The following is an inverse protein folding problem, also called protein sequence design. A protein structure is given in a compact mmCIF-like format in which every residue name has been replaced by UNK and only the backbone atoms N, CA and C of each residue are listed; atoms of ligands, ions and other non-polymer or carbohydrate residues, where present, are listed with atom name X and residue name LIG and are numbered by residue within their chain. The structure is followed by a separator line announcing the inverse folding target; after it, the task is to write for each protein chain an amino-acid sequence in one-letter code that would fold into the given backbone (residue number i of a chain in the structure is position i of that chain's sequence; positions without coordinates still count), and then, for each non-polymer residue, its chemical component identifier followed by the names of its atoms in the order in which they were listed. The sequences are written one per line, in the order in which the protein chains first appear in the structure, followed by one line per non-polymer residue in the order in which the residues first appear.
data_IF_331692243623
#
_entry.id   IF_331692243623
#
_cell.length_a   1.000
_cell.length_b   1.000
_cell.length_c   1.000
_cell.angle_alpha   90.00
_cell.angle_beta   90.00
_cell.angle_gamma   90.00
#
_symmetry.space_group_name_H-M   'P 1'
#
loop_
_entity.id
_entity.type
_entity.pdbx_description
1 polymer ?
#
# COMPACT_ATOMS: atom_id res chain seq x y z
N UNK A 1 -23.95 -26.27 20.55
CA UNK A 1 -23.94 -25.61 19.21
C UNK A 1 -24.37 -24.59 19.11
N UNK A 2 -24.60 -23.51 18.97
CA UNK A 2 -24.99 -22.60 18.45
C UNK A 2 -24.89 -21.97 17.04
N UNK A 3 -25.99 -22.12 16.52
CA UNK A 3 -25.89 -21.66 15.28
C UNK A 3 -26.19 -20.24 15.27
N UNK A 4 -24.72 -19.74 14.71
CA UNK A 4 -24.98 -18.11 14.10
C UNK A 4 -24.85 -18.00 12.60
N UNK A 5 -26.30 -17.94 12.10
CA UNK A 5 -26.27 -17.53 11.04
C UNK A 5 -26.23 -16.00 10.31
N UNK A 6 -24.89 -15.70 10.66
CA UNK A 6 -24.87 -14.34 10.13
C UNK A 6 -24.41 -14.30 8.56
N UNK A 7 -25.07 -13.36 8.10
CA UNK A 7 -24.73 -12.99 6.37
C UNK A 7 -23.24 -12.12 6.69
N UNK A 8 -22.26 -12.73 6.52
CA UNK A 8 -20.89 -12.82 6.78
C UNK A 8 -20.33 -12.25 5.51
N UNK A 9 -20.09 -11.25 5.29
CA UNK A 9 -19.60 -11.08 3.64
C UNK A 9 -17.71 -10.53 4.23
N UNK A 10 -17.20 -11.63 3.77
CA UNK A 10 -15.72 -11.79 3.81
C UNK A 10 -15.26 -12.14 2.69
N UNK A 11 -13.84 -11.53 2.17
CA UNK A 11 -12.76 -11.51 1.20
C UNK A 11 -12.42 -12.99 1.26
N UNK A 12 -12.15 -13.60 0.30
CA UNK A 12 -11.59 -15.10 0.23
C UNK A 12 -9.86 -14.57 -0.02
N UNK A 13 -8.91 -14.57 0.65
CA UNK A 13 -7.62 -14.45 0.44
C UNK A 13 -6.48 -15.74 -0.05
N UNK A 14 -7.23 -16.42 0.10
CA UNK A 14 -6.72 -17.97 -0.95
C UNK A 14 -7.79 -19.12 -0.89
N UNK A 15 -7.63 -19.89 -2.41
CA UNK A 15 -8.50 -20.84 -2.61
C UNK A 15 -7.26 -21.63 -2.56
N UNK A 16 -7.48 -23.19 -2.07
CA UNK A 16 -6.68 -24.51 -2.29
C UNK A 16 -7.41 -25.72 -2.71
N UNK A 17 -7.80 -25.85 -3.72
CA UNK A 17 -8.51 -27.03 -3.99
C UNK A 17 -8.12 -28.64 -3.86
N UNK A 18 -8.47 -29.54 -3.29
CA UNK A 18 -7.56 -30.66 -2.78
C UNK A 18 -8.75 -31.94 -2.82
N UNK A 19 -8.38 -32.76 -3.45
CA UNK A 19 -9.00 -34.31 -3.59
C UNK A 19 -9.15 -34.74 -2.16
N UNK A 20 -10.35 -34.94 -1.87
CA UNK A 20 -10.45 -36.44 -0.29
C UNK A 20 -10.24 -38.00 -0.99
N UNK A 21 -9.97 -38.42 -0.39
CA UNK A 21 -9.99 -40.05 -0.12
C UNK A 21 -11.25 -40.47 -0.74
N UNK A 22 -12.22 -40.04 -0.72
CA UNK A 22 -13.50 -40.44 -1.17
C UNK A 22 -13.73 -39.56 -2.46
N UNK A 23 -13.30 -39.30 -3.66
CA UNK A 23 -13.61 -38.76 -4.79
C UNK A 23 -14.67 -37.40 -4.36
N UNK A 24 -14.39 -36.83 -3.60
CA UNK A 24 -15.00 -35.40 -3.64
C UNK A 24 -13.93 -33.92 -2.96
N UNK A 25 -14.02 -33.40 -4.04
CA UNK A 25 -13.40 -32.29 -4.02
C UNK A 25 -14.08 -31.15 -2.93
N UNK A 26 -12.74 -31.03 -2.36
CA UNK A 26 -13.09 -29.95 -0.80
C UNK A 26 -12.40 -28.40 -1.01
N UNK A 27 -12.76 -27.40 -0.62
CA UNK A 27 -12.23 -25.90 -0.91
C UNK A 27 -11.41 -25.77 0.37
N UNK A 28 -10.37 -25.17 0.78
CA UNK A 28 -9.60 -24.72 1.59
C UNK A 28 -9.70 -23.52 1.56
N UNK A 29 -10.57 -22.21 2.55
CA UNK A 29 -10.42 -20.57 2.33
C UNK A 29 -9.89 -20.19 3.31
N UNK A 30 -9.24 -18.96 3.47
CA UNK A 30 -9.01 -17.92 4.20
C UNK A 30 -9.60 -16.93 4.02
N UNK A 31 -10.20 -16.64 4.91
CA UNK A 31 -11.35 -15.51 4.79
C UNK A 31 -10.62 -14.13 5.70
N UNK A 32 -10.89 -13.22 4.93
CA UNK A 32 -10.27 -12.16 6.00
C UNK A 32 -11.72 -10.99 6.38
N UNK A 33 -11.44 -10.34 7.01
CA UNK A 33 -12.22 -8.88 6.89
C UNK A 33 -10.95 -8.16 7.93
N UNK A 34 -11.74 -6.38 8.59
CA UNK A 34 -10.79 -5.89 9.30
C UNK A 34 -10.24 -6.08 10.44
N UNK A 35 -10.78 -7.19 11.10
CA UNK A 35 -11.20 -7.46 12.76
C UNK A 35 -9.59 -8.82 12.19
N UNK A 36 -9.47 -9.30 11.01
CA UNK A 36 -8.36 -10.49 10.78
C UNK A 36 -8.84 -11.47 9.70
N UNK A 37 -8.05 -12.54 10.11
CA UNK A 37 -8.49 -13.59 9.15
C UNK A 37 -8.94 -14.73 9.94
N UNK A 38 -9.51 -16.05 8.91
CA UNK A 38 -10.18 -16.88 9.83
C UNK A 38 -10.60 -17.81 8.76
N UNK A 39 -9.62 -19.15 9.24
CA UNK A 39 -9.23 -20.52 8.47
C UNK A 39 -11.06 -21.38 7.93
N UNK A 40 -11.36 -21.08 6.61
CA UNK A 40 -12.42 -22.06 6.32
C UNK A 40 -12.76 -22.68 5.58
N UNK A 41 -13.33 -23.67 5.56
CA UNK A 41 -13.81 -25.41 5.11
C UNK A 41 -14.49 -25.25 4.02
N UNK A 42 -15.08 -25.50 3.04
CA UNK A 42 -16.38 -26.38 1.94
C UNK A 42 -15.85 -27.57 2.06
N UNK A 43 -16.77 -28.72 2.32
CA UNK A 43 -16.60 -30.11 2.53
C UNK A 43 -16.86 -30.98 1.03
N UNK A 44 -17.68 -30.10 0.57
CA UNK A 44 -18.07 -30.46 -1.05
C UNK A 44 -18.49 -29.56 -1.88
N UNK A 45 -17.34 -29.71 -2.28
CA UNK A 45 -17.89 -28.17 -4.12
C UNK A 45 -19.10 -28.42 -4.90
N UNK A 46 -19.09 -29.40 -4.72
CA UNK A 46 -20.74 -29.39 -5.72
C UNK A 46 -21.82 -29.38 -4.91
N UNK A 47 -21.67 -28.97 -3.97
CA UNK A 47 -22.90 -28.72 -3.29
C UNK A 47 -23.73 -27.70 -3.80
N UNK A 48 -24.84 -27.84 -3.51
CA UNK A 48 -26.17 -26.39 -4.38
C UNK A 48 -25.92 -25.41 -3.56
N UNK A 49 -25.32 -25.31 -2.63
CA UNK A 49 -25.34 -24.12 -1.95
C UNK A 49 -23.77 -23.40 -1.85
N UNK A 50 -22.52 -23.92 -2.95
CA UNK A 50 -21.82 -23.62 -3.09
C UNK A 50 -21.89 -22.54 -4.70
N UNK A 51 -21.83 -21.25 -4.66
CA UNK A 51 -21.53 -20.88 -6.13
C UNK A 51 -20.32 -20.47 -6.12
N UNK A 52 -20.22 -19.89 -7.57
CA UNK A 52 -19.06 -19.58 -8.49
C UNK A 52 -18.26 -18.46 -7.59
N UNK A 53 -16.87 -18.60 -7.66
CA UNK A 53 -16.42 -17.56 -6.81
C UNK A 53 -14.86 -17.26 -6.77
N UNK A 54 -13.68 -16.87 -7.34
CA UNK A 54 -12.26 -16.80 -6.90
C UNK A 54 -11.50 -16.36 -6.13
N UNK A 55 -10.61 -16.38 -5.89
CA UNK A 55 -9.24 -15.46 -4.82
C UNK A 55 -9.24 -14.20 -4.52
N UNK A 56 -9.77 -13.63 -3.99
CA UNK A 56 -9.96 -11.86 -3.56
C UNK A 56 -11.16 -11.52 -4.36
N UNK A 57 -12.24 -12.17 -4.21
CA UNK A 57 -13.54 -11.89 -4.35
C UNK A 57 -14.45 -11.55 -2.77
N UNK A 58 -15.00 -10.59 -2.98
CA UNK A 58 -16.06 -10.45 -1.73
C UNK A 58 -16.94 -11.43 -1.80
N UNK A 59 -17.10 -12.18 -0.81
CA UNK A 59 -18.30 -12.95 -0.80
C UNK A 59 -19.06 -13.60 -0.02
N UNK A 60 -20.34 -13.75 0.05
CA UNK A 60 -21.32 -13.86 1.31
C UNK A 60 -21.32 -15.27 1.32
N UNK A 61 -21.05 -15.80 2.88
CA UNK A 61 -20.93 -16.76 3.29
C UNK A 61 -22.19 -16.94 4.57
N UNK A 62 -22.54 -18.43 4.31
CA UNK A 62 -23.31 -19.10 5.53
C UNK A 62 -22.83 -20.27 6.30
N UNK A 63 -22.19 -20.40 7.16
CA UNK A 63 -21.10 -20.87 8.10
C UNK A 63 -21.30 -21.14 9.51
N UNK A 64 -20.71 -22.72 10.02
CA UNK A 64 -20.89 -23.12 11.50
C UNK A 64 -19.63 -22.97 11.42
N UNK A 65 -19.27 -22.04 13.21
CA UNK A 65 -17.99 -22.01 13.48
C UNK A 65 -17.57 -23.12 14.47
N UNK A 66 -16.66 -23.91 14.26
CA UNK A 66 -15.97 -25.19 15.05
C UNK A 66 -14.63 -25.02 15.35
N UNK A 67 -13.90 -25.28 16.45
CA UNK A 67 -13.17 -25.57 17.19
C UNK A 67 -12.38 -26.68 16.37
N UNK A 68 -11.10 -26.29 15.31
CA UNK A 68 -10.21 -27.38 15.10
C UNK A 68 -8.68 -27.10 15.90
N UNK A 69 -7.84 -28.38 16.22
CA UNK A 69 -6.53 -27.47 16.85
C UNK A 69 -6.62 -26.34 17.73
N UNK A 70 -7.32 -26.27 18.85
CA UNK A 70 -7.60 -24.85 19.39
C UNK A 70 -7.33 -23.59 18.82
N UNK A 71 -8.27 -23.75 17.30
CA UNK A 71 -8.31 -22.21 16.45
C UNK A 71 -9.95 -22.42 16.09
N UNK A 72 -10.72 -21.04 15.77
CA UNK A 72 -12.18 -21.22 15.14
C UNK A 72 -11.61 -21.54 13.88
N UNK A 73 -12.71 -22.34 13.07
CA UNK A 73 -12.60 -22.34 11.93
C UNK A 73 -13.97 -22.76 11.64
N UNK A 74 -14.48 -21.89 10.10
CA UNK A 74 -15.45 -22.13 9.47
C UNK A 74 -16.02 -22.94 8.68
N UNK A 75 -17.12 -23.94 9.05
CA UNK A 75 -17.48 -25.27 8.23
C UNK A 75 -18.43 -24.23 7.20
N UNK A 76 -17.94 -23.89 5.89
CA UNK A 76 -18.67 -23.12 4.82
C UNK A 76 -20.38 -24.28 4.30
N UNK A 77 -21.44 -23.99 4.64
CA UNK A 77 -22.50 -24.25 4.18
C UNK A 77 -23.15 -23.74 2.77
N UNK A 78 -22.87 -22.30 2.77
CA UNK A 78 -23.41 -21.79 1.02
C UNK A 78 -22.15 -20.67 1.08
N UNK A 79 -21.92 -20.29 -0.16
CA UNK A 79 -21.21 -19.51 -0.62
C UNK A 79 -21.38 -18.30 -2.06
N UNK A 80 -21.18 -17.55 -2.12
CA UNK A 80 -21.33 -16.67 -3.31
C UNK A 80 -20.16 -16.04 -3.25
N UNK A 81 -20.39 -15.36 -4.85
CA UNK A 81 -19.92 -13.92 -4.77
C UNK A 81 -20.83 -12.59 -4.35
N UNK A 82 -20.47 -11.61 -3.25
CA UNK A 82 -21.12 -10.81 -3.11
C UNK A 82 -21.31 -9.41 -4.21
N UNK A 83 -22.58 -9.15 -4.49
CA UNK A 83 -23.11 -8.02 -5.68
C UNK A 83 -22.65 -6.60 -5.21
N UNK A 84 -22.11 -5.63 -5.97
CA UNK A 84 -22.02 -4.35 -6.14
C UNK A 84 -23.31 -4.01 -4.82
N UNK A 85 -22.65 -2.99 -4.18
CA UNK A 85 -23.70 -2.59 -3.15
C UNK A 85 -24.11 -3.24 -1.90
N UNK A 86 -23.97 -4.36 -2.16
CA UNK A 86 -23.71 -5.51 -0.98
C UNK A 86 -23.06 -5.29 0.13
N UNK A 87 -21.58 -4.65 0.18
CA UNK A 87 -20.85 -4.72 0.75
C UNK A 87 -20.16 -3.23 0.93
N UNK A 88 -19.10 -2.76 2.30
CA UNK A 88 -18.95 -1.84 1.93
C UNK A 88 -16.69 -2.13 2.22
N UNK A 89 -15.67 -1.88 1.29
CA UNK A 89 -14.49 -2.65 0.82
C UNK A 89 -13.69 -1.80 2.77
N UNK A 90 -13.77 -0.67 2.60
CA UNK A 90 -13.78 -0.58 4.87
C UNK A 90 -14.04 -1.20 5.53
N UNK A 91 -14.45 -2.34 5.42
CA UNK A 91 -15.03 -3.33 6.63
C UNK A 91 -14.21 -4.83 6.41
N UNK A 92 -13.68 -4.95 5.06
CA UNK A 92 -12.49 -6.17 5.10
C UNK A 92 -11.25 -6.09 5.00
N UNK A 93 -10.89 -4.55 4.25
CA UNK A 93 -9.76 -3.65 4.25
C UNK A 93 -8.82 -2.96 5.56
N UNK A 94 -7.95 -3.52 5.65
CA UNK A 94 -7.59 -2.89 6.84
C UNK A 94 -7.38 -1.18 6.35
N UNK A 95 -7.71 -0.18 6.95
CA UNK A 95 -7.63 1.09 6.15
C UNK A 95 -7.16 1.91 7.21
N UNK A 96 -6.00 3.20 7.19
CA UNK A 96 -5.56 4.23 8.05
C UNK A 96 -6.63 4.73 9.04
N UNK A 97 -6.44 4.82 10.68
CA UNK A 97 -7.48 5.59 11.20
C UNK A 97 -7.17 7.21 11.20
N UNK A 98 -6.86 7.31 10.39
CA UNK A 98 -6.58 8.69 9.86
C UNK A 98 -8.01 9.12 8.39
N UNK A 99 -8.11 10.15 8.69
CA UNK A 99 -9.38 10.59 7.26
C UNK A 99 -8.07 10.87 6.48
N UNK A 100 -8.43 9.98 5.31
CA UNK A 100 -7.62 10.03 3.72
C UNK A 100 -7.83 11.17 3.25
N UNK A 101 -8.99 11.99 2.99
CA UNK A 101 -9.34 12.68 2.51
C UNK A 101 -8.51 13.80 3.35
N UNK A 102 -8.30 14.63 4.79
CA UNK A 102 -7.49 15.21 5.36
C UNK A 102 -6.25 15.02 4.68
N UNK A 103 -6.00 14.06 5.30
CA UNK A 103 -3.97 13.43 4.99
C UNK A 103 -3.48 14.09 3.46
N UNK A 104 -4.83 14.26 2.54
CA UNK A 104 -4.28 14.36 0.64
C UNK A 104 -4.26 15.68 0.90
N UNK A 105 -5.05 16.46 1.38
CA UNK A 105 -5.35 18.08 1.57
C UNK A 105 -4.21 18.79 2.22
N UNK A 106 -3.76 17.90 3.22
CA UNK A 106 -2.09 18.30 4.27
C UNK A 106 -1.38 18.12 3.39
N UNK A 107 -1.31 16.88 2.66
CA UNK A 107 -0.04 17.03 1.52
C UNK A 107 0.02 18.03 0.24
N UNK A 108 -1.10 18.41 -0.26
CA UNK A 108 -1.04 19.35 -1.14
C UNK A 108 -1.00 20.89 -0.77
N UNK A 109 -1.16 21.03 0.82
CA UNK A 109 -0.52 22.29 1.68
C UNK A 109 0.92 22.10 1.25
N UNK A 110 2.03 21.28 1.15
CA UNK A 110 3.35 20.89 1.23
C UNK A 110 3.25 21.32 -0.04
N UNK A 111 2.77 20.29 -1.30
CA UNK A 111 3.20 20.38 -2.36
C UNK A 111 3.10 22.04 -2.90
N UNK A 112 1.74 22.79 -2.46
CA UNK A 112 1.81 24.31 -2.49
C UNK A 112 3.33 25.06 -1.67
N UNK A 113 3.43 24.73 -0.71
CA UNK A 113 4.81 25.52 -0.37
C UNK A 113 5.96 25.19 -1.08
N UNK A 114 6.43 24.33 -1.85
CA UNK A 114 7.55 24.12 -2.42
C UNK A 114 7.81 25.50 -3.69
N UNK A 115 8.32 25.95 -3.54
CA UNK A 115 8.70 27.29 -4.16
C UNK A 115 9.38 27.58 -5.32
N UNK A 116 10.03 26.45 -5.43
CA UNK A 116 11.04 26.59 -6.98
C UNK A 116 10.13 25.81 -8.39
N UNK A 117 10.10 26.39 -8.92
CA UNK A 117 9.05 26.44 -10.02
C UNK A 117 9.13 24.55 -10.78
N UNK A 118 10.90 24.41 -10.70
CA UNK A 118 10.39 22.91 -11.76
C UNK A 118 10.30 22.07 -11.12
N UNK A 119 10.67 21.57 -9.43
CA UNK A 119 9.90 21.49 -8.35
C UNK A 119 8.87 20.87 -8.31
N UNK A 120 7.88 22.16 -7.57
CA UNK A 120 6.68 22.41 -7.75
C UNK A 120 5.52 21.83 -8.65
N UNK A 121 6.03 22.19 -10.42
CA UNK A 121 5.52 21.56 -11.63
C UNK A 121 5.75 19.88 -11.69
N UNK A 122 6.80 19.42 -11.19
CA UNK A 122 7.07 18.18 -10.78
C UNK A 122 5.87 17.53 -10.32
N UNK A 123 5.56 18.05 -9.08
CA UNK A 123 4.88 17.56 -7.67
C UNK A 123 3.20 17.55 -8.30
N UNK A 124 2.87 18.96 -9.15
CA UNK A 124 1.88 19.11 -9.27
C UNK A 124 1.20 18.11 -10.34
N UNK A 125 2.25 18.00 -11.45
CA UNK A 125 1.55 17.01 -12.48
C UNK A 125 1.83 15.80 -11.90
N UNK A 126 2.18 15.46 -10.69
CA UNK A 126 1.18 13.87 -10.00
C UNK A 126 0.22 13.95 -9.16
N UNK A 127 0.23 15.06 -7.96
CA UNK A 127 -0.37 15.11 -7.03
C UNK A 127 -1.63 16.29 -7.32
N UNK A 128 -1.45 16.93 -8.80
CA UNK A 128 -2.66 17.95 -8.64
C UNK A 128 -3.49 17.58 -9.70
N UNK A 129 -2.64 17.02 -11.15
CA UNK A 129 -3.21 17.02 -12.49
C UNK A 129 -3.22 16.27 -12.73
N UNK A 130 -2.37 14.93 -12.44
CA UNK A 130 -3.17 13.34 -12.67
C UNK A 130 -4.33 12.61 -11.35
N UNK A 131 -5.35 13.02 -12.07
CA UNK A 131 -6.25 12.68 -11.19
C UNK A 131 -6.29 11.35 -10.71
N UNK A 132 -5.95 10.39 -11.58
CA UNK A 132 -5.82 9.01 -11.57
C UNK A 132 -5.02 8.56 -10.77
N UNK A 133 -3.64 8.85 -11.00
CA UNK A 133 -2.80 8.59 -9.69
C UNK A 133 -2.78 9.54 -8.92
N UNK A 134 -3.39 10.54 -8.31
CA UNK A 134 -3.65 11.44 -7.14
C UNK A 134 -4.87 10.34 -6.72
N UNK A 135 -5.53 9.66 -7.05
CA UNK A 135 -6.65 8.83 -6.57
C UNK A 135 -6.08 7.27 -6.10
N UNK A 136 -5.59 6.85 -6.93
CA UNK A 136 -4.29 5.40 -6.50
C UNK A 136 -3.94 5.79 -5.23
N UNK A 137 -2.89 6.62 -5.37
CA UNK A 137 -1.77 7.43 -4.07
C UNK A 137 -2.46 7.30 -2.89
N UNK A 138 -3.50 7.97 -3.03
CA UNK A 138 -4.55 7.96 -1.61
C UNK A 138 -4.86 6.61 -1.25
N UNK A 139 -5.43 6.06 -1.82
CA UNK A 139 -5.87 4.54 -1.11
C UNK A 139 -4.66 3.31 -1.47
N UNK A 140 -3.34 3.86 -1.32
CA UNK A 140 -2.15 3.22 -2.00
C UNK A 140 -1.97 2.49 -0.61
N UNK A 141 -1.34 1.04 -0.44
CA UNK A 141 -0.26 0.80 0.92
C UNK A 141 0.78 0.84 0.67
N UNK A 142 1.87 1.01 1.45
CA UNK A 142 3.29 1.23 1.29
C UNK A 142 3.77 0.03 2.02
N UNK A 143 3.42 -1.30 2.24
CA UNK A 143 4.15 -2.45 2.26
C UNK A 143 2.93 -4.00 2.40
N UNK A 144 3.76 -5.11 2.08
CA UNK A 144 2.64 -6.10 2.42
C UNK A 144 2.08 -6.67 3.05
N UNK A 145 2.54 -6.53 4.23
CA UNK A 145 1.76 -7.17 5.76
C UNK A 145 2.40 -6.23 6.87
N UNK A 146 3.46 -5.45 6.95
CA UNK A 146 3.54 -4.81 8.31
C UNK A 146 3.60 -3.33 7.74
N UNK A 147 3.45 -2.64 8.97
CA UNK A 147 3.60 -1.07 8.83
C UNK A 147 3.19 -0.39 7.38
N UNK A 148 1.96 0.04 7.89
CA UNK A 148 1.23 0.72 6.68
C UNK A 148 0.75 -0.51 5.48
N UNK A 149 0.90 -1.19 5.75
CA UNK A 149 0.06 -2.75 4.67
C UNK A 149 -1.30 -2.10 4.80
N UNK A 150 -2.08 -1.23 4.78
CA UNK A 150 -3.56 -0.91 4.88
C UNK A 150 -3.68 0.00 4.03
N UNK A 151 -4.62 0.29 3.30
CA UNK A 151 -5.06 1.12 2.64
C UNK A 151 -5.36 2.65 3.19
N UNK A 152 -4.54 3.68 2.41
CA UNK A 152 -4.05 5.01 2.72
C UNK A 152 -2.67 4.62 3.28
N UNK A 153 -2.11 3.84 3.68
CA UNK A 153 -0.87 3.30 4.55
C UNK A 153 0.34 4.18 3.32
N UNK A 154 0.17 4.63 2.20
CA UNK A 154 1.45 5.23 1.82
C UNK A 154 1.58 6.67 1.17
N UNK A 155 0.49 6.94 1.62
CA UNK A 155 -0.06 8.53 2.08
C UNK A 155 0.38 8.85 3.45
N UNK A 156 -0.38 7.52 4.36
CA UNK A 156 -0.02 8.42 5.77
C UNK A 156 1.45 8.29 6.02
N UNK A 157 2.49 7.61 5.61
CA UNK A 157 4.16 7.13 5.53
C UNK A 157 4.32 8.51 5.01
N UNK A 158 4.26 8.68 3.69
CA UNK A 158 4.92 9.66 2.68
C UNK A 158 4.32 10.97 3.70
N UNK A 159 3.11 11.80 4.06
CA UNK A 159 3.08 12.83 5.00
C UNK A 159 3.83 12.67 6.36
N UNK A 160 4.17 11.39 6.66
CA UNK A 160 4.75 11.57 8.06
C UNK A 160 6.03 11.81 7.51
N UNK A 161 6.74 11.72 7.23
CA UNK A 161 8.57 11.30 6.43
C UNK A 161 8.51 13.47 6.13
N UNK A 162 7.62 13.75 5.33
CA UNK A 162 7.13 15.15 4.89
C UNK A 162 7.50 15.85 5.97
N UNK A 163 6.80 15.95 6.82
CA UNK A 163 6.35 16.62 8.54
C UNK A 163 7.47 16.82 8.46
N UNK A 164 8.32 15.82 9.08
CA UNK A 164 9.68 15.32 9.52
C UNK A 164 10.72 16.23 8.97
N UNK A 165 10.75 15.81 7.50
CA UNK A 165 11.65 16.80 7.16
C UNK A 165 11.48 18.07 6.67
N UNK A 166 10.31 18.66 6.65
CA UNK A 166 9.72 20.14 7.53
C UNK A 166 10.53 20.79 8.33
N UNK A 167 10.10 19.91 9.56
CA UNK A 167 10.56 20.20 10.87
C UNK A 167 12.34 20.27 10.73
N UNK A 168 12.77 19.40 10.06
CA UNK A 168 14.54 19.84 10.16
C UNK A 168 14.91 20.53 9.17
N UNK A 169 14.16 21.26 7.85
CA UNK A 169 14.56 22.15 7.34
C UNK A 169 14.28 23.96 7.73
N UNK A 170 13.22 23.59 8.85
CA UNK A 170 12.84 24.56 9.45
C UNK A 170 13.62 25.05 10.57
N UNK A 171 14.40 24.09 11.35
CA UNK A 171 15.92 24.16 12.01
C UNK A 171 16.86 24.21 11.34
N UNK A 172 17.40 23.30 10.31
CA UNK A 172 18.83 23.06 9.99
C UNK A 172 18.60 23.91 8.53
N UNK A 173 19.18 25.32 8.54
CA UNK A 173 19.00 26.23 7.45
C UNK A 173 20.17 26.06 6.31
N UNK A 174 21.07 24.73 6.99
CA UNK A 174 21.97 24.75 5.18
C UNK A 174 20.95 23.64 4.32
N UNK A 175 19.75 23.07 4.62
CA UNK A 175 19.27 22.15 3.96
C UNK A 175 18.12 23.16 2.88
N UNK A 176 18.59 22.20 2.03
CA UNK A 176 17.18 22.79 0.47
C UNK A 176 16.35 22.17 0.99
N UNK A 177 15.26 23.02 1.69
CA UNK A 177 13.93 22.35 2.08
C UNK A 177 12.80 22.28 0.82
N UNK A 178 13.22 22.46 -0.26
CA UNK A 178 12.01 22.64 -1.73
C UNK A 178 12.96 21.02 -2.16
N UNK A 179 13.97 20.89 -2.38
CA UNK A 179 14.63 19.78 -2.82
C UNK A 179 14.31 18.55 -1.59
N UNK A 180 14.19 18.38 -0.43
CA UNK A 180 14.28 17.77 0.62
C UNK A 180 12.42 17.63 0.91
N UNK A 181 12.02 18.23 0.59
CA UNK A 181 9.98 17.85 0.54
C UNK A 181 9.64 17.37 -0.90
N UNK A 182 10.35 17.52 -1.60
CA UNK A 182 10.23 17.15 -3.29
C UNK A 182 10.88 15.02 -2.81
N UNK A 183 11.58 15.39 -2.30
CA UNK A 183 12.21 13.91 -2.44
C UNK A 183 11.50 13.16 -1.54
N UNK A 184 11.10 13.97 0.02
CA UNK A 184 10.13 12.96 0.83
C UNK A 184 8.97 12.97 0.53
N UNK A 185 8.00 13.68 -0.74
CA UNK A 185 7.15 13.04 -1.41
C UNK A 185 7.11 11.91 -2.45
N UNK A 186 8.50 11.50 -2.82
CA UNK A 186 8.78 11.09 -4.02
C UNK A 186 9.11 9.57 -3.75
N UNK A 187 9.73 9.61 -2.37
CA UNK A 187 11.09 8.44 -2.22
C UNK A 187 10.45 6.90 -1.93
N UNK A 188 9.14 6.86 -1.63
CA UNK A 188 8.28 5.42 -1.99
C UNK A 188 7.40 5.58 -3.26
N UNK A 189 7.64 6.44 -4.00
CA UNK A 189 6.45 6.91 -5.33
C UNK A 189 6.56 5.29 -5.66
N UNK A 190 7.37 5.21 -6.30
CA UNK A 190 7.45 3.30 -6.80
C UNK A 190 7.09 2.43 -6.30
N UNK A 191 6.49 2.06 -4.85
CA UNK A 191 5.63 1.53 -4.43
C UNK A 191 4.40 1.79 -5.10
N UNK A 192 3.78 2.43 -6.11
CA UNK A 192 2.61 2.01 -6.39
C UNK A 192 2.87 1.55 -7.90
N UNK A 193 3.61 0.79 -7.98
CA UNK A 193 4.14 -0.30 -9.14
C UNK A 193 4.30 -1.29 -8.56
N UNK A 194 5.20 -1.31 -7.56
CA UNK A 194 6.51 -2.48 -6.51
C UNK A 194 5.03 -3.63 -6.42
N UNK A 195 3.50 -2.70 -5.60
CA UNK A 195 2.56 -3.72 -5.05
C UNK A 195 1.66 -3.50 -5.76
N UNK A 196 0.69 -4.37 -5.60
CA UNK A 196 -0.73 -4.61 -6.55
C UNK A 196 -1.46 -3.43 -5.66
N UNK A 197 -2.38 -3.53 -6.54
CA UNK A 197 -3.36 -2.87 -5.63
C UNK A 197 -4.48 -3.62 -4.58
N UNK A 198 -5.39 -2.97 -3.27
CA UNK A 198 -5.77 -4.11 -2.83
C UNK A 198 -6.92 -4.38 -3.49
N UNK A 199 -7.93 -5.52 -3.28
CA UNK A 199 -7.68 -6.35 -2.58
C UNK A 199 -6.12 -7.05 -2.04
N UNK A 200 -5.57 -7.25 -3.38
CA UNK A 200 -4.46 -8.28 -3.44
C UNK A 200 -3.14 -7.85 -2.48
N UNK A 201 -2.64 -6.71 -2.84
CA UNK A 201 -1.75 -6.17 -1.88
C UNK A 201 -0.47 -7.41 -1.85
N UNK A 202 0.39 -7.64 -2.98
CA UNK A 202 1.31 -8.43 -3.38
C UNK A 202 2.15 -7.62 -4.00
N UNK A 203 3.48 -8.25 -4.44
CA UNK A 203 4.46 -7.84 -4.88
C UNK A 203 3.82 -8.29 -6.68
N UNK A 204 4.22 -7.08 -7.71
CA UNK A 204 4.19 -7.41 -8.93
C UNK A 204 5.54 -7.95 -9.25
N UNK A 205 5.83 -8.27 -10.64
CA UNK A 205 6.11 -8.75 -11.24
C UNK A 205 7.67 -7.86 -11.35
N UNK A 206 7.49 -6.84 -11.96
CA UNK A 206 8.44 -5.52 -11.60
C UNK A 206 8.65 -5.25 -10.23
N UNK A 207 7.81 -5.13 -8.92
CA UNK A 207 8.40 -5.37 -8.01
C UNK A 207 9.35 -6.36 -7.44
N UNK A 208 9.31 -7.24 -7.91
CA UNK A 208 10.07 -8.22 -7.35
C UNK A 208 11.42 -8.35 -8.30
N UNK A 209 11.76 -7.67 -9.48
CA UNK A 209 12.63 -7.56 -10.17
C UNK A 209 13.63 -6.24 -10.02
N UNK A 210 12.82 -5.26 -9.69
CA UNK A 210 13.45 -3.77 -9.75
C UNK A 210 13.39 -3.36 -8.73
N UNK A 211 12.25 -3.41 -7.73
CA UNK A 211 11.69 -2.67 -6.48
C UNK A 211 11.46 -0.97 -6.77
N UNK A 212 11.11 -0.59 -5.48
CA UNK A 212 10.16 0.74 -5.60
C UNK A 212 11.18 1.80 -5.91
N UNK A 213 12.70 1.50 -5.27
CA UNK A 213 13.72 2.97 -5.45
C UNK A 213 13.72 2.83 -7.05
N UNK A 214 13.61 1.87 -7.95
CA UNK A 214 14.20 1.98 -8.99
C UNK A 214 13.04 2.47 -9.65
N UNK A 215 11.60 1.57 -9.67
CA UNK A 215 10.29 1.96 -10.23
C UNK A 215 10.45 3.76 -10.18
N UNK A 216 10.37 3.84 -8.79
CA UNK A 216 10.14 5.39 -8.37
C UNK A 216 11.16 6.45 -9.42
N UNK A 217 12.66 6.10 -9.39
CA UNK A 217 13.42 6.99 -9.89
C UNK A 217 13.12 6.52 -11.62
N UNK A 218 12.44 5.98 -12.10
CA UNK A 218 12.58 5.92 -13.51
C UNK A 218 10.94 7.15 -13.54
N UNK A 219 10.16 6.55 -12.91
CA UNK A 219 8.70 7.50 -12.91
C UNK A 219 8.89 8.63 -12.97
N UNK A 220 9.72 9.32 -12.21
CA UNK A 220 10.20 10.64 -11.97
C UNK A 220 11.23 10.94 -12.91
N UNK A 221 11.98 10.26 -13.20
CA UNK A 221 12.68 10.91 -14.75
C UNK A 221 12.11 11.15 -16.06
N UNK A 222 11.15 9.99 -16.16
CA UNK A 222 10.02 10.19 -17.33
C UNK A 222 9.37 11.67 -17.29
N UNK A 223 8.55 11.56 -16.35
CA UNK A 223 8.03 12.97 -16.30
C UNK A 223 8.99 14.18 -16.02
N UNK A 224 10.42 14.08 -15.30
CA UNK A 224 11.70 15.46 -15.54
C UNK A 224 11.85 16.29 -17.03
N UNK A 225 12.08 14.56 -17.66
CA UNK A 225 12.12 14.71 -19.30
C UNK A 225 10.87 15.35 -20.31
N UNK A 226 9.46 15.16 -19.34
CA UNK A 226 8.83 15.95 -19.80
C UNK A 226 7.97 17.85 -19.77
N UNK A 227 9.38 18.16 -18.81
CA UNK A 227 9.18 19.36 -18.04
C UNK A 227 10.24 20.26 -18.93
N UNK A 228 9.88 21.34 -19.38
CA UNK A 228 11.14 22.17 -19.97
C UNK A 228 12.28 22.63 -19.60
N UNK A 229 13.46 22.74 -19.55
CA UNK A 229 14.43 23.21 -19.03
C UNK A 229 14.77 23.22 -17.52
N UNK A 230 13.99 21.81 -16.98
CA UNK A 230 14.24 20.85 -15.88
C UNK A 230 15.81 21.43 -15.72
N UNK A 231 16.43 21.80 -14.61
CA UNK A 231 18.11 22.06 -14.62
C UNK A 231 18.55 20.56 -14.39
N UNK A 232 19.19 20.05 -14.96
CA UNK A 232 20.28 18.73 -15.14
C UNK A 232 20.80 18.18 -13.39
N UNK A 233 21.22 18.98 -12.88
CA UNK A 233 22.01 19.33 -11.43
C UNK A 233 20.48 18.81 -10.57
N UNK A 234 19.77 19.58 -10.32
CA UNK A 234 18.58 19.45 -9.32
C UNK A 234 17.96 18.09 -9.75
N UNK A 235 17.83 17.65 -10.73
CA UNK A 235 17.39 16.18 -11.30
C UNK A 235 17.98 15.03 -10.70
N UNK A 236 19.42 15.41 -11.09
CA UNK A 236 20.19 14.69 -10.38
C UNK A 236 20.58 14.67 -8.90
N UNK A 237 20.16 15.50 -8.19
CA UNK A 237 20.43 15.52 -6.58
C UNK A 237 19.07 15.10 -5.79
N UNK A 238 17.81 15.40 -7.24
CA UNK A 238 16.52 14.84 -6.38
C UNK A 238 16.69 13.25 -6.42
N UNK A 239 16.86 12.51 -8.04
CA UNK A 239 17.04 11.07 -7.99
C UNK A 239 18.57 10.63 -6.89
N UNK A 240 19.00 10.85 -6.52
CA UNK A 240 19.90 10.64 -5.64
C UNK A 240 19.48 10.55 -4.36
N UNK A 241 18.44 11.60 -3.63
CA UNK A 241 17.68 11.42 -2.44
C UNK A 241 16.77 10.48 -2.34
N UNK A 242 16.07 10.14 -3.91
CA UNK A 242 15.33 8.67 -4.01
C UNK A 242 16.23 7.76 -3.71
N UNK A 243 17.51 7.49 -4.44
CA UNK A 243 17.90 6.22 -4.31
C UNK A 243 18.86 5.76 -3.22
N UNK A 244 19.12 7.07 -2.62
CA UNK A 244 19.80 6.81 -1.29
C UNK A 244 19.11 7.04 -0.21
N UNK A 245 17.87 6.68 -0.09
CA UNK A 245 16.78 6.99 1.25
C UNK A 245 16.54 5.69 1.54
N UNK A 246 17.02 4.29 1.54
CA UNK A 246 17.42 3.42 2.55
C UNK A 246 18.57 3.68 3.58
N UNK A 247 19.34 4.63 2.98
CA UNK A 247 20.69 4.42 3.63
C UNK A 247 22.45 4.00 3.47
N UNK A 248 22.04 3.12 4.08
CA UNK A 248 23.03 2.13 3.77
C UNK A 248 22.96 0.36 2.22
N UNK A 249 23.56 0.21 1.65
CA UNK A 249 23.63 -0.82 0.76
C UNK A 249 23.05 -2.20 1.10
N UNK A 250 22.71 -2.56 2.29
CA UNK A 250 22.44 -4.00 3.07
C UNK A 250 20.69 -3.53 3.20
N UNK A 251 20.77 -2.42 3.28
CA UNK A 251 19.06 -1.81 2.83
C UNK A 251 18.73 -1.89 1.88
N UNK A 252 19.32 -2.53 0.84
CA UNK A 252 18.82 -1.93 -0.65
C UNK A 252 19.10 -1.01 -1.04
N UNK A 253 19.57 0.25 -0.97
CA UNK A 253 20.27 1.14 -1.25
C UNK A 253 21.08 1.23 -2.31
N UNK A 254 20.91 1.41 -3.27
CA UNK A 254 21.58 1.84 -4.88
C UNK A 254 22.89 2.63 -4.10
N UNK A 255 22.68 3.46 -3.18
CA UNK A 255 23.45 4.36 -3.38
C UNK A 255 23.51 4.95 -1.65
N UNK A 256 24.89 5.33 -1.04
CA UNK A 256 24.48 6.06 0.50
C UNK A 256 24.25 7.12 0.37
N UNK A 257 23.86 7.78 0.83
CA UNK A 257 23.77 9.58 1.09
C UNK A 257 24.58 10.26 1.10
N UNK A 258 25.01 11.15 -0.17
CA UNK A 258 26.19 12.37 -0.21
C UNK A 258 25.11 13.55 -0.16
N UNK A 259 24.45 14.00 0.06
CA UNK A 259 24.12 15.17 -0.41
C UNK A 259 22.91 15.59 1.61
N UNK A 260 23.06 16.37 2.33
CA UNK A 260 22.07 16.49 3.55
C UNK A 260 20.39 16.48 3.42
N UNK A 261 19.90 16.73 2.16
CA UNK A 261 18.66 16.64 2.05
C UNK A 261 18.73 14.87 2.04
N UNK A 262 19.79 13.72 1.46
CA UNK A 262 19.51 12.28 1.55
C UNK A 262 19.46 11.83 2.87
N UNK A 263 20.41 12.49 3.47
CA UNK A 263 20.61 12.12 4.92
C UNK A 263 19.36 12.44 5.76
N UNK A 264 18.94 13.68 5.83
CA UNK A 264 17.61 13.86 6.44
C UNK A 264 16.58 13.66 6.39
N UNK A 265 16.25 12.78 4.58
CA UNK A 265 15.22 11.93 4.37
C UNK A 265 15.44 10.85 4.98
N UNK A 266 16.44 9.67 5.15
CA UNK A 266 16.82 8.51 5.46
C UNK A 266 16.31 8.68 6.87
N UNK A 267 16.91 9.97 7.97
CA UNK A 267 16.28 9.80 9.21
C UNK A 267 15.01 10.18 9.75
N UNK A 268 14.50 10.79 8.43
CA UNK A 268 12.97 10.74 8.74
C UNK A 268 12.26 9.90 8.37
N UNK A 269 12.55 9.05 7.34
CA UNK A 269 12.40 7.58 6.63
C UNK A 269 12.22 6.18 8.14
N UNK A 270 13.63 6.27 8.02
CA UNK A 270 13.38 5.53 9.47
C UNK A 270 13.02 5.83 11.03
N UNK A 271 12.70 6.94 11.08
CA UNK A 271 12.20 7.18 12.37
C UNK A 271 10.54 6.90 12.18
N UNK A 272 10.07 7.31 11.28
CA UNK A 272 8.54 6.97 10.92
C UNK A 272 8.17 5.71 11.18
N UNK A 273 9.09 4.77 10.28
CA UNK A 273 9.00 2.95 10.05
C UNK A 273 9.39 2.35 11.23
N UNK A 274 10.11 3.03 12.81
CA UNK A 274 10.29 2.06 13.75
C UNK A 274 9.59 2.75 14.75
N UNK A 275 8.98 4.10 14.57
CA UNK A 275 8.25 4.06 16.21
C UNK A 275 6.31 4.07 15.86
N UNK A 276 6.25 3.09 14.76
CA UNK A 276 4.57 3.05 14.40
C UNK A 276 5.03 1.60 14.17
N UNK A 277 5.49 0.43 15.33
CA UNK A 277 5.47 -0.86 15.20
C UNK A 277 4.34 -0.91 16.19
#
# INVERSE_FOLDING_TARGET
MKEIIFPIFIYARQNRFSLQKQEKEYGNLILQDKTGTIEAKIWDLSSPGVGEFDAMDYVHIEADVTLFQNANQLNVRRIRTAREGEYVEADYLPVSKKEIGKMYEELLGFVRSVKNPWLNQLLSGYFVEDKEFAKAFQFHSAAKTVHHGFVGGLLEHTLSVVKLCDYYAGYYKTLNRDLLLTAAMFHDIGKMQELSRFPENDYTDDGQLLGHIMIGTEMISERIRQIPDFPPRLASELKHCILAHHGELEYGSPKKPALLEALALNFADNTDARWRQ
#
